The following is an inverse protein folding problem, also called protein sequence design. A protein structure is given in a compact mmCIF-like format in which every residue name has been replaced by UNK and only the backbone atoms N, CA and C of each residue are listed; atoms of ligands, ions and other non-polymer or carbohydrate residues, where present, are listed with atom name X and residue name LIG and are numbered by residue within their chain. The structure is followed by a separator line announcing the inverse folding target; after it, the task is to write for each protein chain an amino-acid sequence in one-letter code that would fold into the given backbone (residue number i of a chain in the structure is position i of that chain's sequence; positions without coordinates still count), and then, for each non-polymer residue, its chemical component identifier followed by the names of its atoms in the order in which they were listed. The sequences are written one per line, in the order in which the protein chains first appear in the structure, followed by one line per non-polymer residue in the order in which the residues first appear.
data_IF_775526432039
#
_entry.id   IF_775526432039
#
_cell.length_a   1.000
_cell.length_b   1.000
_cell.length_c   1.000
_cell.angle_alpha   90.00
_cell.angle_beta   90.00
_cell.angle_gamma   90.00
#
_symmetry.space_group_name_H-M   'P 1'
#
loop_
_entity.id
_entity.type
_entity.pdbx_description
1 polymer ?
#
# COMPACT_ATOMS: atom_id res chain seq x y z
N UNK A 1 -4.31 13.42 15.57
CA UNK A 1 -4.39 14.16 15.19
C UNK A 1 -4.13 15.60 15.41
N UNK A 2 -3.35 15.97 16.76
CA UNK A 2 -2.70 17.42 16.98
C UNK A 2 -1.34 17.46 16.33
N UNK A 3 -0.60 16.06 16.20
CA UNK A 3 0.85 16.24 15.34
C UNK A 3 0.65 16.72 14.06
N UNK A 4 -0.62 16.16 13.24
CA UNK A 4 -0.61 16.26 12.27
C UNK A 4 -1.35 17.89 11.72
N UNK A 5 -2.43 18.78 12.65
CA UNK A 5 -2.58 20.22 12.60
C UNK A 5 -1.34 20.87 12.96
N UNK A 6 -0.66 20.53 13.98
CA UNK A 6 0.55 21.15 13.80
C UNK A 6 1.47 21.22 13.19
N UNK A 7 1.72 20.37 12.07
CA UNK A 7 2.42 20.40 11.00
C UNK A 7 2.03 20.98 9.45
N UNK A 8 0.59 21.21 9.36
CA UNK A 8 -0.12 21.41 8.74
C UNK A 8 -0.84 22.97 8.88
N UNK A 9 -0.42 23.40 10.02
CA UNK A 9 -0.54 24.36 10.47
C UNK A 9 -2.41 25.16 10.65
N UNK A 10 -3.27 23.98 10.89
CA UNK A 10 -4.73 24.27 11.07
C UNK A 10 -5.37 23.23 11.96
N UNK A 11 -6.53 23.16 12.51
CA UNK A 11 -7.20 23.16 13.61
C UNK A 11 -7.65 21.56 13.24
N UNK A 12 -7.19 20.99 14.47
CA UNK A 12 -7.68 19.66 14.94
C UNK A 12 -8.94 19.23 14.31
N UNK A 13 -10.16 20.15 14.49
CA UNK A 13 -11.54 19.62 13.80
C UNK A 13 -11.42 19.89 12.40
N UNK A 14 -10.08 20.60 11.69
CA UNK A 14 -10.14 20.73 10.31
C UNK A 14 -9.42 19.25 9.63
N UNK A 15 -8.71 18.91 10.42
CA UNK A 15 -7.89 17.62 10.26
C UNK A 15 -8.91 16.35 10.35
N UNK A 16 -9.46 16.20 11.03
CA UNK A 16 -10.62 15.73 12.05
C UNK A 16 -11.59 15.15 10.95
N UNK A 17 -12.31 16.79 10.22
CA UNK A 17 -13.33 16.54 9.36
C UNK A 17 -12.70 16.18 7.96
N UNK A 18 -11.43 16.50 7.47
CA UNK A 18 -11.19 15.71 6.59
C UNK A 18 -10.87 14.21 6.29
N UNK A 19 -10.06 13.79 7.76
CA UNK A 19 -9.73 12.43 7.58
C UNK A 19 -11.51 11.50 7.26
N UNK A 20 -12.38 11.98 7.91
CA UNK A 20 -13.49 11.23 8.18
C UNK A 20 -13.99 11.37 6.95
N UNK A 21 -14.44 12.49 6.22
CA UNK A 21 -14.64 12.83 4.56
C UNK A 21 -14.13 11.91 3.65
N UNK A 22 -12.34 12.24 3.87
CA UNK A 22 -11.59 11.17 2.67
C UNK A 22 -12.00 9.46 3.30
N UNK A 23 -12.16 9.26 4.13
CA UNK A 23 -12.50 8.13 4.45
C UNK A 23 -13.43 7.58 3.86
N UNK A 24 -14.39 8.16 4.58
CA UNK A 24 -16.16 7.96 3.94
C UNK A 24 -16.02 7.86 1.80
N UNK A 25 -15.77 8.99 1.33
CA UNK A 25 -15.34 8.84 0.17
C UNK A 25 -14.39 7.33 -0.14
N UNK A 26 -13.77 6.80 0.09
CA UNK A 26 -12.90 5.64 0.10
C UNK A 26 -13.50 4.61 0.10
N UNK A 27 -14.10 4.44 1.87
CA UNK A 27 -15.53 3.19 1.44
C UNK A 27 -16.73 3.35 0.83
N UNK A 28 -16.65 4.07 -0.03
CA UNK A 28 -17.46 4.15 -0.98
C UNK A 28 -17.64 3.65 -2.06
N UNK A 29 -15.95 3.71 -2.52
CA UNK A 29 -15.41 3.58 -3.21
C UNK A 29 -15.02 2.04 -3.52
N UNK A 30 -14.90 1.52 -2.48
CA UNK A 30 -14.42 -0.03 -1.86
C UNK A 30 -15.45 -0.95 -3.36
N UNK A 31 -16.51 -1.10 -3.36
CA UNK A 31 -16.99 -2.09 -4.20
C UNK A 31 -16.47 -2.02 -5.96
N UNK A 32 -15.42 -0.58 -6.34
CA UNK A 32 -15.76 -0.47 -7.75
C UNK A 32 -14.40 -0.84 -8.03
N UNK A 33 -13.00 -0.55 -6.89
CA UNK A 33 -12.03 -1.04 -6.78
C UNK A 33 -11.05 -2.25 -6.04
N UNK A 34 -11.88 -2.73 -5.20
CA UNK A 34 -11.36 -3.80 -4.40
C UNK A 34 -12.22 -5.45 -4.84
N UNK A 35 -11.41 -5.83 -5.85
CA UNK A 35 -11.71 -7.18 -6.67
C UNK A 35 -11.08 -8.29 -5.38
N UNK A 36 -11.77 -8.62 -4.74
CA UNK A 36 -11.27 -10.09 -3.95
C UNK A 36 -11.08 -10.96 -5.19
N UNK A 37 -9.62 -11.74 -4.87
CA UNK A 37 -9.81 -13.42 -6.02
C UNK A 37 -10.44 -14.56 -5.40
N UNK A 38 -11.46 -14.51 -6.49
CA UNK A 38 -12.75 -15.03 -6.10
C UNK A 38 -12.48 -16.94 -5.61
N UNK A 39 -11.30 -17.40 -6.75
CA UNK A 39 -11.22 -18.99 -6.40
C UNK A 39 -10.01 -19.18 -5.38
N UNK A 40 -8.75 -18.68 -5.22
CA UNK A 40 -7.96 -19.35 -4.43
C UNK A 40 -7.54 -18.47 -2.99
N UNK A 41 -8.35 -18.21 -2.58
CA UNK A 41 -8.64 -17.24 -1.71
C UNK A 41 -8.15 -17.86 -0.15
N UNK A 42 -9.21 -19.14 -0.35
CA UNK A 42 -9.03 -20.07 1.00
C UNK A 42 -7.87 -20.63 1.20
N UNK A 43 -7.32 -21.40 0.00
CA UNK A 43 -5.81 -22.39 -0.10
C UNK A 43 -5.08 -21.23 0.95
N UNK A 44 -5.04 -20.28 0.34
CA UNK A 44 -4.16 -18.89 0.34
C UNK A 44 -4.34 -18.20 2.01
N UNK A 45 -5.35 -17.97 2.68
CA UNK A 45 -5.48 -18.08 4.17
C UNK A 45 -5.08 -19.40 4.75
N UNK A 46 -5.66 -20.70 4.63
CA UNK A 46 -4.90 -21.74 5.14
C UNK A 46 -3.48 -21.79 5.38
N UNK A 47 -3.17 -21.55 4.17
CA UNK A 47 -1.33 -22.02 4.12
C UNK A 47 -0.94 -20.72 5.09
N UNK A 48 -0.90 -20.06 5.24
CA UNK A 48 -0.90 -18.47 6.04
C UNK A 48 -1.35 -19.29 7.26
N UNK A 49 -2.19 -19.84 8.17
CA UNK A 49 -2.35 -20.15 9.28
C UNK A 49 -1.69 -21.02 9.55
N UNK A 50 -1.88 -22.10 8.50
CA UNK A 50 -0.88 -23.48 8.47
C UNK A 50 0.60 -22.98 8.97
N UNK A 51 1.20 -21.97 7.68
CA UNK A 51 3.11 -21.41 8.52
C UNK A 51 3.24 -20.57 9.34
N UNK A 52 2.51 -19.77 10.05
CA UNK A 52 2.73 -18.51 10.79
C UNK A 52 1.41 -18.66 11.83
N UNK A 53 0.36 -19.33 12.56
CA UNK A 53 -0.61 -19.24 12.95
C UNK A 53 -1.05 -17.97 12.64
N UNK A 54 -1.69 -17.20 11.50
CA UNK A 54 -2.40 -16.25 11.26
C UNK A 54 -3.43 -16.26 10.47
N UNK A 55 -4.27 -16.16 10.72
CA UNK A 55 -5.99 -16.65 9.95
C UNK A 55 -6.30 -15.54 8.87
N UNK A 56 -7.07 -15.57 8.19
CA UNK A 56 -7.78 -14.86 7.15
C UNK A 56 -6.68 -13.81 6.09
N UNK A 57 -5.65 -14.43 5.97
CA UNK A 57 -4.13 -13.40 5.04
C UNK A 57 -4.68 -14.20 3.64
N UNK A 58 -4.71 -13.37 3.09
CA UNK A 58 -4.74 -13.48 1.56
C UNK A 58 -3.54 -13.37 0.90
N UNK A 59 -2.59 -12.56 1.53
CA UNK A 59 -1.01 -12.63 0.87
C UNK A 59 -0.47 -11.68 1.68
N UNK A 60 1.19 -11.43 1.48
CA UNK A 60 1.61 -10.22 2.47
C UNK A 60 2.28 -9.37 1.25
N UNK A 61 1.79 -8.16 1.67
CA UNK A 61 2.16 -6.78 1.05
C UNK A 61 3.05 -6.45 1.38
N UNK A 62 4.40 -5.55 0.51
CA UNK A 62 5.52 -4.76 0.96
C UNK A 62 5.95 -3.82 -0.19
N UNK A 63 6.29 -2.96 -0.02
CA UNK A 63 7.21 -2.11 -1.22
C UNK A 63 8.76 -2.18 -1.12
N UNK A 64 9.30 -2.03 -2.49
CA UNK A 64 10.91 -2.27 -2.46
C UNK A 64 11.30 -0.92 -3.17
N UNK A 65 12.21 -0.22 -3.47
CA UNK A 65 12.68 0.76 -3.91
C UNK A 65 13.75 -0.25 -5.12
N UNK A 66 13.79 -0.01 -6.33
CA UNK A 66 13.99 -0.50 -7.58
C UNK A 66 14.93 0.82 -8.18
N UNK A 67 16.50 0.37 -8.36
CA UNK A 67 17.30 1.42 -8.74
C UNK A 67 16.76 1.43 -10.41
N UNK A 68 17.08 2.45 -10.44
CA UNK A 68 17.08 3.30 -12.07
C UNK A 68 17.89 4.02 -12.42
N UNK A 69 18.34 3.91 -13.95
CA UNK A 69 18.66 5.12 -14.41
C UNK A 69 17.09 6.17 -15.23
N UNK A 70 17.42 7.62 -13.93
CA UNK A 70 16.53 8.65 -14.01
C UNK A 70 16.01 8.67 -15.68
N UNK A 71 14.99 9.07 -16.36
CA UNK A 71 14.96 9.93 -17.50
C UNK A 71 15.13 11.04 -17.47
N UNK A 72 16.05 11.51 -18.62
CA UNK A 72 16.56 13.13 -18.81
C UNK A 72 15.85 14.03 -17.70
N UNK A 73 14.31 14.21 -18.35
CA UNK A 73 13.21 14.92 -17.83
C UNK A 73 13.00 14.29 -16.50
N UNK A 74 12.57 15.15 -15.83
CA UNK A 74 11.87 15.09 -14.61
C UNK A 74 12.60 13.94 -13.91
N UNK A 75 14.06 14.31 -13.54
CA UNK A 75 15.07 13.24 -12.96
C UNK A 75 14.58 13.38 -11.25
N UNK A 76 14.06 15.02 -10.62
CA UNK A 76 14.03 14.83 -9.21
C UNK A 76 12.87 14.19 -8.81
N UNK A 77 12.07 13.32 -9.27
CA UNK A 77 10.78 12.89 -9.21
C UNK A 77 11.10 11.65 -9.40
N UNK A 78 12.50 11.41 -9.50
CA UNK A 78 12.95 9.88 -8.98
C UNK A 78 13.79 9.61 -7.73
N UNK A 79 14.19 11.10 -7.60
CA UNK A 79 15.15 11.23 -6.41
C UNK A 79 14.34 10.51 -5.05
N UNK A 80 15.15 9.52 -4.48
CA UNK A 80 14.53 8.76 -3.38
C UNK A 80 15.40 9.88 -2.03
N UNK A 81 14.85 9.03 -0.74
CA UNK A 81 15.84 10.13 0.61
C UNK A 81 17.28 9.39 0.85
N UNK A 82 17.60 8.53 -0.09
CA UNK A 82 19.18 8.01 -0.70
C UNK A 82 20.02 8.67 -1.41
N UNK A 83 19.39 9.76 -1.84
CA UNK A 83 19.73 10.34 -2.64
C UNK A 83 20.33 10.01 -3.89
N UNK A 84 19.52 8.72 -4.41
CA UNK A 84 19.64 8.37 -5.73
C UNK A 84 18.13 7.73 -6.53
N UNK A 85 18.16 7.39 -7.83
CA UNK A 85 17.40 7.65 -8.47
C UNK A 85 16.62 5.73 -8.30
N UNK A 86 15.35 5.82 -7.60
CA UNK A 86 14.57 4.62 -8.16
C UNK A 86 13.06 4.50 -8.41
N UNK A 87 12.22 3.75 -8.37
CA UNK A 87 11.03 3.94 -8.63
C UNK A 87 10.31 2.52 -7.51
N UNK A 88 9.26 2.81 -6.73
CA UNK A 88 8.91 2.07 -5.84
C UNK A 88 8.13 1.10 -6.02
N UNK A 89 8.05 0.05 -6.29
CA UNK A 89 7.83 -1.40 -7.05
C UNK A 89 7.03 -2.29 -5.30
N UNK A 90 5.36 -1.99 -5.27
CA UNK A 90 4.67 -2.91 -4.97
C UNK A 90 4.58 -4.09 -5.19
N UNK A 91 4.61 -5.09 -4.22
CA UNK A 91 4.12 -6.35 -4.75
C UNK A 91 3.45 -7.06 -3.35
N UNK A 92 2.72 -7.98 -4.03
CA UNK A 92 1.61 -8.88 -2.81
C UNK A 92 2.31 -10.31 -3.04
N UNK A 93 2.61 -11.12 -2.32
CA UNK A 93 2.75 -12.67 -2.24
C UNK A 93 2.19 -13.56 -1.89
N UNK A 94 2.05 -14.73 -1.73
CA UNK A 94 1.82 -15.65 -0.95
C UNK A 94 2.73 -16.56 0.13
N UNK A 95 1.88 -17.42 0.81
CA UNK A 95 2.41 -17.68 2.03
C UNK A 95 3.86 -18.47 1.50
N UNK A 96 4.01 -19.19 0.39
CA UNK A 96 5.31 -19.42 -0.35
C UNK A 96 6.47 -18.61 -0.74
N UNK A 97 6.21 -17.44 -0.73
CA UNK A 97 7.11 -16.26 -1.18
C UNK A 97 7.14 -15.95 -2.88
N UNK A 98 5.58 -16.60 -3.70
CA UNK A 98 4.91 -16.04 -5.26
C UNK A 98 4.82 -14.75 -5.34
N UNK A 99 4.98 -14.05 -6.23
CA UNK A 99 4.58 -12.99 -6.20
C UNK A 99 2.98 -13.22 -6.91
N UNK A 100 1.57 -13.02 -6.56
CA UNK A 100 0.51 -12.93 -7.09
C UNK A 100 -0.32 -11.30 -7.29
N UNK A 101 0.67 -10.26 -7.12
CA UNK A 101 0.16 -8.79 -7.67
C UNK A 101 1.78 -8.05 -7.76
N UNK A 102 1.72 -7.10 -8.44
CA UNK A 102 2.93 -6.61 -8.61
C UNK A 102 2.89 -5.04 -9.59
N UNK A 103 3.05 -3.89 -8.75
CA UNK A 103 2.41 -2.88 -9.10
C UNK A 103 3.49 -1.73 -8.90
N UNK A 104 4.23 -1.08 -10.17
CA UNK A 104 5.42 -0.37 -9.90
C UNK A 104 4.99 1.24 -11.04
#
# INVERSE_FOLDING_TARGET
MRSIADLFDTAKSSVHNSVVNITGILASLKSDYINWPFDDYRETALSFQTRGNFPGVLGAIDGTQIAINAPEDNQKDYLNRKMSHSVILQAVCNSRGLFTDCFA
#
